data_IF_215888086429
#
_entry.id   IF_215888086429
#
_cell.length_a   1.000
_cell.length_b   1.000
_cell.length_c   1.000
_cell.angle_alpha   90.00
_cell.angle_beta   90.00
_cell.angle_gamma   90.00
#
_symmetry.space_group_name_H-M   'P 1'
#
loop_
_entity.id
_entity.type
_entity.pdbx_description
1 polymer ?
#
# COMPACT_ATOMS: atom_id res chain seq x y z
N UNK A 1 -34.85 14.30 15.51
CA UNK A 1 -34.05 14.96 14.06
C UNK A 1 -32.85 15.86 15.07
N UNK A 2 -31.56 15.02 15.28
CA UNK A 2 -30.65 15.95 16.01
C UNK A 2 -29.80 16.17 14.65
N UNK A 3 -29.33 17.76 14.29
CA UNK A 3 -28.55 18.22 13.77
C UNK A 3 -27.31 17.95 14.57
N UNK A 4 -26.34 16.90 13.54
CA UNK A 4 -25.01 16.73 14.35
C UNK A 4 -24.40 17.71 14.15
N UNK A 5 -23.95 18.34 14.81
CA UNK A 5 -22.32 19.40 14.49
C UNK A 5 -21.21 18.74 14.00
N UNK A 6 -21.52 19.50 12.66
CA UNK A 6 -20.44 18.41 11.60
C UNK A 6 -18.99 19.83 12.06
N UNK A 7 -18.30 19.44 12.99
CA UNK A 7 -17.08 20.19 13.50
C UNK A 7 -16.34 19.66 11.88
N UNK A 8 -16.22 20.54 11.71
CA UNK A 8 -15.12 20.24 10.14
C UNK A 8 -13.95 21.04 10.11
N UNK A 9 -13.01 19.85 10.80
CA UNK A 9 -11.74 19.88 11.41
C UNK A 9 -10.75 20.19 10.06
N UNK A 10 -10.05 21.18 10.29
CA UNK A 10 -9.17 21.16 8.50
C UNK A 10 -8.38 20.44 8.83
N UNK A 11 -7.58 19.65 7.32
CA UNK A 11 -6.75 18.92 7.30
C UNK A 11 -5.18 19.17 8.05
N UNK A 12 -4.87 17.98 8.88
CA UNK A 12 -3.74 17.96 9.40
C UNK A 12 -2.50 18.48 8.91
N UNK A 13 -2.08 18.81 7.22
CA UNK A 13 -1.36 19.58 6.60
C UNK A 13 -1.36 21.33 6.62
N UNK A 14 -2.72 21.75 7.23
CA UNK A 14 -3.02 22.91 7.38
C UNK A 14 -1.96 23.28 9.07
N UNK A 15 -1.79 22.45 9.56
CA UNK A 15 -1.96 22.47 10.84
C UNK A 15 -0.16 22.51 11.14
N UNK A 16 0.30 23.16 12.42
CA UNK A 16 1.74 22.90 12.12
C UNK A 16 1.83 21.57 13.71
N UNK A 17 0.84 20.95 14.05
CA UNK A 17 0.79 20.10 14.88
C UNK A 17 1.64 18.55 15.09
N UNK A 18 1.34 18.10 13.37
CA UNK A 18 1.96 16.69 13.48
C UNK A 18 2.86 15.93 14.19
N UNK A 19 3.80 17.03 14.62
CA UNK A 19 5.05 15.89 15.78
C UNK A 19 4.54 15.97 16.94
N UNK A 20 3.43 17.36 17.52
CA UNK A 20 2.98 17.36 18.71
C UNK A 20 1.63 16.15 18.85
N UNK A 21 0.91 16.04 18.15
CA UNK A 21 0.06 14.73 17.98
C UNK A 21 0.49 13.07 18.03
N UNK A 22 1.73 12.92 16.56
CA UNK A 22 2.17 12.07 17.04
C UNK A 22 3.48 11.83 18.32
N UNK A 23 3.96 12.26 18.67
CA UNK A 23 4.22 12.65 20.19
C UNK A 23 3.26 11.92 21.69
N UNK A 24 1.94 12.35 20.92
CA UNK A 24 0.93 12.44 21.99
C UNK A 24 0.51 11.00 21.52
N UNK A 25 0.07 10.28 20.71
CA UNK A 25 0.33 9.12 19.64
C UNK A 25 1.31 7.88 20.57
N UNK A 26 2.17 8.41 20.96
CA UNK A 26 3.49 7.68 21.08
C UNK A 26 3.02 6.71 22.27
N UNK A 27 3.20 7.30 23.69
CA UNK A 27 2.91 6.38 24.68
C UNK A 27 1.49 5.91 24.77
N UNK A 28 0.53 6.28 24.35
CA UNK A 28 -1.13 5.50 23.97
C UNK A 28 -0.73 3.88 23.64
N UNK A 29 0.02 4.61 22.31
CA UNK A 29 0.04 3.28 21.32
C UNK A 29 0.72 2.04 21.66
N UNK A 30 2.36 2.56 22.63
CA UNK A 30 3.24 1.80 23.63
C UNK A 30 2.43 0.81 24.54
N UNK A 31 1.74 1.55 25.42
CA UNK A 31 1.05 0.87 26.30
C UNK A 31 -0.03 -0.43 25.57
N UNK A 32 -0.77 0.26 24.44
CA UNK A 32 -1.95 -0.27 23.90
C UNK A 32 -1.13 -1.79 23.69
N UNK A 33 -0.15 -1.96 22.91
CA UNK A 33 1.06 -2.50 22.16
C UNK A 33 1.71 -3.55 22.67
N UNK A 34 2.13 -2.65 24.26
CA UNK A 34 3.03 -3.35 25.05
C UNK A 34 4.58 -3.60 25.27
N UNK A 35 4.26 -2.72 24.35
CA UNK A 35 6.12 -2.44 23.30
C UNK A 35 6.84 -1.19 23.81
N UNK A 36 7.79 -0.75 24.85
CA UNK A 36 8.76 0.01 25.29
C UNK A 36 9.01 0.70 24.46
N UNK A 37 8.41 1.80 23.25
CA UNK A 37 8.95 2.75 22.05
C UNK A 37 9.05 4.01 23.03
N UNK A 38 9.69 4.97 22.72
CA UNK A 38 9.92 6.23 23.78
C UNK A 38 9.77 7.22 23.10
N UNK A 39 10.51 7.31 21.88
CA UNK A 39 10.80 7.96 20.88
C UNK A 39 10.93 8.06 19.65
N UNK A 40 10.64 9.19 18.78
CA UNK A 40 10.50 9.38 17.20
C UNK A 40 12.14 10.04 17.08
N UNK A 41 12.74 9.45 16.26
CA UNK A 41 14.04 10.44 15.45
C UNK A 41 13.68 11.48 14.83
N UNK A 42 15.16 12.02 15.01
CA UNK A 42 14.48 13.21 14.36
C UNK A 42 14.49 13.03 12.66
N UNK A 43 15.12 12.05 11.91
CA UNK A 43 15.02 11.67 10.97
C UNK A 43 13.17 11.31 10.34
N UNK A 44 13.32 10.32 11.37
CA UNK A 44 11.53 9.76 11.37
C UNK A 44 10.49 11.36 11.11
N UNK A 45 10.96 12.09 11.97
CA UNK A 45 9.62 13.44 12.25
C UNK A 45 9.62 13.98 11.36
N UNK A 46 11.28 14.24 9.88
CA UNK A 46 11.58 15.20 9.19
C UNK A 46 10.18 14.26 7.62
N UNK A 47 10.27 12.44 8.05
CA UNK A 47 9.43 12.08 7.28
C UNK A 47 7.90 12.55 7.58
N UNK A 48 7.86 11.89 8.67
CA UNK A 48 6.00 12.56 8.72
C UNK A 48 5.60 13.98 8.78
N UNK A 49 6.66 14.83 8.62
CA UNK A 49 6.41 16.35 8.48
C UNK A 49 6.35 16.99 6.80
N UNK A 50 6.91 15.83 5.74
CA UNK A 50 6.87 16.05 4.64
C UNK A 50 5.53 14.95 3.86
N UNK A 51 4.71 14.25 4.71
CA UNK A 51 3.79 13.23 3.74
C UNK A 51 1.99 14.40 4.57
N UNK A 52 1.59 13.98 3.30
CA UNK A 52 0.50 15.27 3.34
C UNK A 52 -0.70 14.76 4.26
N UNK A 53 -0.80 13.29 4.41
CA UNK A 53 -1.75 13.00 5.59
C UNK A 53 -3.25 13.28 5.00
N UNK A 54 -3.42 12.46 3.94
CA UNK A 54 -4.80 12.37 3.21
C UNK A 54 -5.67 12.01 4.46
N UNK A 55 -5.60 10.74 5.25
CA UNK A 55 -6.69 10.66 6.23
C UNK A 55 -6.18 11.12 7.74
N UNK A 56 -5.52 12.20 7.32
CA UNK A 56 -5.72 13.23 8.61
C UNK A 56 -5.04 13.00 9.84
N UNK A 57 -5.89 12.81 11.30
CA UNK A 57 -5.13 12.49 12.66
C UNK A 57 -5.50 10.81 12.48
N UNK A 58 -6.53 10.51 11.90
CA UNK A 58 -6.72 8.79 11.77
C UNK A 58 -5.18 8.09 11.37
N UNK A 59 -5.08 8.71 9.89
CA UNK A 59 -3.80 8.26 9.34
C UNK A 59 -2.36 8.27 9.96
N UNK A 60 -2.37 9.03 10.65
CA UNK A 60 -1.08 9.65 11.73
C UNK A 60 -1.11 8.10 12.95
N UNK A 61 -2.14 8.50 13.69
CA UNK A 61 -2.28 7.14 14.55
C UNK A 61 -2.02 5.96 13.80
N UNK A 62 -2.55 5.64 12.93
CA UNK A 62 -2.34 4.24 12.77
C UNK A 62 -0.98 3.86 12.18
N UNK A 63 0.02 5.24 11.47
CA UNK A 63 1.22 4.86 11.01
C UNK A 63 2.09 5.01 12.32
N UNK A 64 2.04 5.90 13.31
CA UNK A 64 2.65 5.29 14.85
C UNK A 64 2.32 4.30 15.37
N UNK A 65 1.10 3.33 15.25
CA UNK A 65 1.01 2.40 15.68
C UNK A 65 2.20 1.13 15.20
N UNK A 66 1.65 0.73 13.72
CA UNK A 66 2.29 0.26 13.31
C UNK A 66 3.89 0.73 13.16
N UNK A 67 4.48 1.67 12.98
CA UNK A 67 5.76 1.99 13.43
C UNK A 67 6.39 1.80 14.72
N UNK A 68 5.20 1.39 15.71
CA UNK A 68 5.66 0.72 16.90
C UNK A 68 5.50 -0.33 17.05
N UNK A 69 5.43 -1.34 15.98
CA UNK A 69 4.99 -2.82 15.74
C UNK A 69 6.45 -3.29 15.60
N UNK A 70 7.12 -2.51 14.53
CA UNK A 70 7.94 -2.56 14.02
C UNK A 70 9.27 -2.14 14.93
N UNK A 71 8.88 -0.54 15.22
CA UNK A 71 10.48 -0.50 16.43
C UNK A 71 10.57 -0.86 17.58
N UNK A 72 11.80 -0.90 18.25
CA UNK A 72 12.13 -1.78 18.94
C UNK A 72 12.19 -0.46 20.73
N UNK A 73 13.04 1.03 20.42
CA UNK A 73 12.90 1.75 21.58
C UNK A 73 12.63 3.16 20.69
N UNK A 74 13.14 3.21 19.42
CA UNK A 74 13.08 4.86 18.50
C UNK A 74 12.34 4.50 17.28
N UNK A 75 11.45 5.10 16.80
CA UNK A 75 10.69 5.56 15.45
C UNK A 75 11.63 5.39 15.23
N UNK A 76 12.33 4.95 14.05
CA UNK A 76 13.28 4.96 12.39
C UNK A 76 12.53 5.62 11.44
N UNK A 77 12.92 6.32 10.19
CA UNK A 77 12.15 6.09 8.88
C UNK A 77 11.99 5.10 8.28
N UNK A 78 12.40 3.91 8.55
CA UNK A 78 12.49 2.48 7.94
C UNK A 78 11.35 2.10 8.93
N UNK A 79 10.70 2.32 9.76
CA UNK A 79 9.74 1.75 11.06
C UNK A 79 8.70 2.74 10.08
N UNK A 80 8.56 3.84 9.19
CA UNK A 80 7.67 4.29 8.62
C UNK A 80 7.39 4.17 7.08
N UNK A 81 7.85 3.00 6.87
CA UNK A 81 7.88 2.48 5.12
C UNK A 81 6.40 1.95 4.97
N UNK A 82 5.48 2.26 5.61
CA UNK A 82 4.20 2.09 5.47
C UNK A 82 3.34 2.60 5.06
N UNK A 83 3.74 4.31 5.27
CA UNK A 83 3.37 5.58 4.29
C UNK A 83 3.48 5.20 3.03
N UNK A 84 2.85 5.47 1.78
CA UNK A 84 3.48 5.43 0.54
C UNK A 84 4.17 6.70 0.30
N UNK A 85 5.40 6.32 0.11
CA UNK A 85 6.35 7.34 -0.23
C UNK A 85 5.95 7.87 -1.45
N UNK A 86 5.30 8.52 -1.75
CA UNK A 86 4.88 9.28 -3.45
C UNK A 86 6.63 9.96 -3.82
N UNK A 87 6.59 9.02 -4.89
CA UNK A 87 8.23 8.78 -5.62
C UNK A 87 8.25 10.21 -6.00
N UNK A 88 7.19 10.78 -6.58
CA UNK A 88 6.73 12.39 -7.00
C UNK A 88 8.21 13.27 -6.11
N UNK A 89 7.68 12.89 -4.87
CA UNK A 89 9.25 14.12 -4.05
C UNK A 89 10.47 13.68 -4.04
N UNK A 90 10.86 12.29 -4.30
CA UNK A 90 12.09 12.12 -4.50
C UNK A 90 12.87 12.45 -5.74
N UNK A 91 11.64 12.65 -7.13
CA UNK A 91 12.06 12.94 -7.98
C UNK A 91 12.86 14.61 -8.55
N UNK A 92 12.31 15.04 -7.31
CA UNK A 92 12.58 16.70 -7.48
C UNK A 92 14.08 17.53 -7.54
N UNK A 93 15.07 16.34 -7.01
CA UNK A 93 16.15 16.42 -6.64
C UNK A 93 17.32 15.83 -7.75
N UNK A 94 17.19 14.96 -8.61
CA UNK A 94 17.59 14.40 -8.96
C UNK A 94 17.21 14.92 -11.10
N UNK A 95 17.63 15.97 -11.46
CA UNK A 95 17.25 15.85 -12.92
C UNK A 95 17.35 15.51 -13.97
N UNK A 96 16.83 13.99 -13.83
CA UNK A 96 17.32 12.95 -14.69
C UNK A 96 15.27 12.68 -14.99
N UNK A 97 15.06 12.41 -16.41
CA UNK A 97 13.70 12.11 -16.70
C UNK A 97 14.11 10.65 -16.71
N UNK A 98 12.86 9.69 -15.42
CA UNK A 98 13.24 8.26 -16.22
C UNK A 98 12.28 8.07 -17.38
N UNK A 99 12.05 7.10 -18.33
CA UNK A 99 11.26 6.52 -19.44
C UNK A 99 10.45 5.83 -18.43
N UNK A 100 9.47 5.95 -19.28
CA UNK A 100 8.39 4.70 -19.18
C UNK A 100 7.51 4.11 -18.09
N UNK A 101 6.08 4.77 -18.40
CA UNK A 101 4.74 3.97 -17.42
C UNK A 101 3.97 4.84 -16.78
N UNK A 102 4.19 5.95 -16.85
CA UNK A 102 2.89 6.90 -16.79
C UNK A 102 1.72 6.30 -17.30
N UNK A 103 1.27 5.53 -17.99
CA UNK A 103 -0.42 5.33 -18.01
C UNK A 103 -1.22 5.89 -17.22
N UNK A 104 -1.26 7.08 -17.37
CA UNK A 104 -2.51 7.66 -17.22
C UNK A 104 -3.91 7.09 -16.25
N UNK A 105 -3.72 7.84 -15.08
CA UNK A 105 -4.80 7.76 -14.38
C UNK A 105 -5.97 8.14 -15.54
N UNK A 106 -7.01 7.10 -15.88
CA UNK A 106 -7.88 7.23 -16.58
C UNK A 106 -9.08 8.08 -16.12
N UNK A 107 -9.11 9.55 -16.97
CA UNK A 107 -9.74 10.17 -15.99
C UNK A 107 -11.92 9.85 -16.02
N UNK A 108 -11.36 8.24 -16.75
CA UNK A 108 -12.73 7.45 -16.15
C UNK A 108 -13.12 6.83 -15.35
N UNK A 109 -12.35 7.03 -14.49
CA UNK A 109 -12.78 6.76 -13.31
C UNK A 109 -13.61 7.38 -12.15
N UNK A 110 -13.68 8.27 -12.31
CA UNK A 110 -14.66 9.86 -11.62
C UNK A 110 -16.22 9.36 -12.15
N UNK A 111 -16.65 8.87 -11.73
CA UNK A 111 -17.64 8.20 -11.64
C UNK A 111 -18.23 6.50 -11.40
N UNK A 112 -17.15 6.09 -11.11
CA UNK A 112 -17.56 4.43 -11.40
C UNK A 112 -17.61 3.71 -9.71
N UNK A 113 -18.65 3.40 -9.23
CA UNK A 113 -18.86 2.49 -8.31
C UNK A 113 -17.23 1.88 -7.46
N UNK A 114 -17.60 2.59 -6.41
CA UNK A 114 -16.39 1.46 -5.24
C UNK A 114 -16.17 0.11 -5.57
N UNK A 115 -17.00 -0.59 -5.90
CA UNK A 115 -17.49 -1.99 -6.35
C UNK A 115 -17.16 -1.84 -7.38
N UNK A 116 -17.06 -1.44 -8.57
CA UNK A 116 -16.37 -1.28 -9.84
C UNK A 116 -14.94 -1.57 -9.75
N UNK A 117 -14.42 -0.64 -9.27
CA UNK A 117 -12.68 -0.33 -8.96
C UNK A 117 -12.53 -2.07 -8.20
N UNK A 118 -12.89 -2.07 -6.88
CA UNK A 118 -12.45 -3.30 -6.37
C UNK A 118 -12.63 -4.31 -6.91
N UNK A 119 -13.62 -4.51 -7.91
CA UNK A 119 -13.61 -5.98 -8.56
C UNK A 119 -12.53 -5.53 -9.98
N UNK A 120 -12.02 -4.83 -10.43
CA UNK A 120 -11.16 -4.16 -11.28
C UNK A 120 -9.53 -4.91 -10.76
N UNK A 121 -9.44 -4.23 -9.32
CA UNK A 121 -8.12 -4.30 -8.50
C UNK A 121 -7.79 -5.80 -8.47
N UNK A 122 -9.30 -6.40 -7.86
CA UNK A 122 -8.76 -7.90 -7.51
C UNK A 122 -8.43 -8.67 -8.64
N UNK A 123 -9.21 -8.23 -9.74
CA UNK A 123 -8.80 -9.24 -10.73
C UNK A 123 -7.38 -8.78 -11.86
N UNK A 124 -6.58 -7.26 -11.52
CA UNK A 124 -5.90 -7.27 -11.83
C UNK A 124 -4.51 -8.26 -10.92
N UNK A 125 -4.80 -8.46 -9.58
CA UNK A 125 -4.30 -8.76 -8.56
C UNK A 125 -4.15 -10.71 -8.88
N UNK A 126 -4.99 -10.81 -9.44
CA UNK A 126 -5.66 -12.52 -9.98
C UNK A 126 -4.42 -13.26 -11.27
N UNK A 127 -4.75 -11.74 -12.04
CA UNK A 127 -3.95 -11.81 -13.38
C UNK A 127 -2.40 -12.19 -13.14
N UNK A 128 -2.36 -11.48 -11.98
CA UNK A 128 -0.03 -11.10 -11.49
C UNK A 128 -0.08 -12.29 -10.92
N UNK A 129 -1.28 -12.74 -10.13
CA UNK A 129 -0.93 -13.84 -8.99
C UNK A 129 -0.74 -15.36 -10.18
N UNK A 130 -1.45 -15.69 -10.96
CA UNK A 130 -1.84 -16.84 -11.90
C UNK A 130 -0.17 -16.65 -12.59
N UNK A 131 0.11 -15.59 -13.45
CA UNK A 131 1.49 -15.11 -14.30
C UNK A 131 2.49 -15.53 -13.42
N UNK A 132 2.72 -15.25 -12.25
CA UNK A 132 4.10 -15.75 -11.42
C UNK A 132 4.08 -16.44 -11.20
N UNK A 133 2.98 -17.60 -10.69
CA UNK A 133 2.74 -19.05 -10.50
C UNK A 133 3.19 -19.55 -11.69
N UNK A 134 2.64 -19.47 -12.69
CA UNK A 134 2.75 -20.56 -14.52
C UNK A 134 4.35 -19.97 -14.54
N UNK A 135 5.32 -19.12 -14.07
CA UNK A 135 6.70 -18.71 -14.58
C UNK A 135 7.36 -19.80 -13.36
N UNK A 136 6.79 -19.51 -12.29
CA UNK A 136 7.78 -20.37 -11.25
C UNK A 136 7.64 -22.22 -11.71
N UNK A 137 6.24 -22.39 -11.78
CA UNK A 137 5.86 -23.59 -12.34
C UNK A 137 6.21 -23.98 -13.69
N UNK A 138 7.21 -22.87 -14.16
CA UNK A 138 7.16 -23.29 -15.57
C UNK A 138 6.11 -24.02 -16.44
N UNK A 139 5.12 -23.64 -16.66
CA UNK A 139 3.68 -24.17 -16.99
C UNK A 139 3.25 -25.00 -16.62
N UNK A 140 3.35 -25.68 -15.98
CA UNK A 140 3.01 -27.14 -15.05
C UNK A 140 1.75 -25.95 -14.42
N UNK A 141 0.32 -26.60 -14.70
CA UNK A 141 -0.79 -25.69 -14.45
C UNK A 141 -1.28 -26.65 -13.26
N UNK A 142 -1.11 -28.02 -13.23
CA UNK A 142 -1.43 -28.47 -12.16
C UNK A 142 -0.94 -28.12 -10.88
N UNK A 143 0.63 -28.28 -10.70
CA UNK A 143 1.25 -27.38 -10.00
C UNK A 143 1.03 -26.19 -9.39
N UNK A 144 0.87 -25.12 -10.64
CA UNK A 144 0.60 -23.81 -10.19
C UNK A 144 -1.05 -23.65 -9.73
N UNK A 145 -2.02 -25.00 -10.13
CA UNK A 145 -3.09 -25.03 -8.91
C UNK A 145 -2.89 -24.92 -7.80
N UNK A 146 -2.20 -26.08 -7.09
CA UNK A 146 -1.68 -26.25 -6.33
C UNK A 146 -1.30 -25.27 -5.22
N UNK A 147 -0.02 -24.61 -6.19
CA UNK A 147 0.72 -23.71 -5.36
C UNK A 147 -0.56 -22.31 -5.07
N UNK A 148 -1.33 -21.87 -5.85
CA UNK A 148 -2.32 -21.11 -5.87
C UNK A 148 -3.55 -21.42 -4.45
N UNK A 149 -3.29 -22.75 -4.36
CA UNK A 149 -4.23 -23.64 -3.34
C UNK A 149 -5.95 -23.43 -4.51
N UNK A 150 -5.60 -23.50 -5.10
CA UNK A 150 -7.03 -23.36 -6.29
C UNK A 150 -7.21 -24.74 -6.82
N UNK A 151 -8.82 -25.37 -7.06
CA UNK A 151 -8.63 -26.18 -8.03
C UNK A 151 -8.58 -25.82 -9.73
N UNK A 152 -7.35 -27.43 -10.30
CA UNK A 152 -7.21 -27.04 -12.05
C UNK A 152 -8.39 -26.32 -12.53
N UNK A 153 -9.57 -26.51 -12.55
CA UNK A 153 -10.93 -26.08 -13.21
C UNK A 153 -10.93 -24.31 -12.74
N UNK A 154 -10.75 -24.13 -11.87
CA UNK A 154 -10.79 -22.64 -11.22
C UNK A 154 -9.77 -21.76 -12.26
N UNK A 155 -8.64 -23.01 -12.06
CA UNK A 155 -7.23 -21.95 -12.76
C UNK A 155 -7.74 -21.87 -14.13
N UNK A 156 -7.79 -22.61 -14.79
CA UNK A 156 -8.34 -22.71 -16.13
C UNK A 156 -9.05 -21.81 -16.43
N UNK A 157 -10.39 -22.10 -15.51
CA UNK A 157 -10.97 -20.90 -15.95
C UNK A 157 -10.46 -19.61 -15.92
N UNK A 158 -9.94 -18.98 -14.97
CA UNK A 158 -9.63 -17.60 -15.45
C UNK A 158 -8.47 -17.30 -16.08
N UNK A 159 -7.81 -18.24 -16.04
CA UNK A 159 -6.63 -18.54 -17.27
C UNK A 159 -7.29 -18.12 -19.12
N UNK A 160 -8.65 -18.35 -19.10
CA UNK A 160 -9.67 -18.54 -19.81
C UNK A 160 -9.95 -16.78 -20.38
N UNK A 161 -10.41 -16.36 -19.11
CA UNK A 161 -10.61 -14.80 -18.36
C UNK A 161 -10.24 -14.07 -18.80
N UNK A 162 -8.67 -13.94 -18.67
CA UNK A 162 -7.62 -13.56 -18.49
C UNK A 162 -6.98 -13.12 -19.71
N UNK A 163 -7.02 -14.29 -20.50
CA UNK A 163 -5.80 -14.66 -21.75
C UNK A 163 -4.44 -15.23 -21.41
N UNK A 164 -4.40 -15.73 -20.45
CA UNK A 164 -2.86 -16.36 -20.40
C UNK A 164 -3.19 -17.83 -20.16
N UNK A 165 -2.12 -17.80 -21.44
CA UNK A 165 -1.65 -19.07 -22.03
C UNK A 165 -0.27 -19.46 -21.46
N UNK A 166 -0.25 -20.72 -21.20
CA UNK A 166 0.67 -21.45 -20.41
C UNK A 166 1.50 -21.97 -21.44
N UNK A 167 1.73 -21.99 -22.82
CA UNK A 167 2.74 -22.29 -23.60
C UNK A 167 3.59 -21.63 -23.31
N UNK A 168 3.61 -20.34 -23.37
CA UNK A 168 5.22 -19.36 -23.49
C UNK A 168 6.21 -19.86 -22.35
N UNK A 169 5.58 -19.86 -20.84
CA UNK A 169 6.12 -20.72 -20.01
C UNK A 169 7.30 -21.70 -19.68
N UNK A 170 7.03 -22.39 -20.91
CA UNK A 170 7.54 -23.72 -21.41
C UNK A 170 9.04 -22.96 -21.75
N UNK A 171 8.76 -22.87 -22.77
CA UNK A 171 9.95 -22.33 -23.52
C UNK A 171 11.04 -21.81 -23.18
N UNK A 172 10.87 -20.98 -22.26
CA UNK A 172 11.74 -20.00 -21.89
C UNK A 172 12.99 -20.27 -21.16
N UNK A 173 13.02 -22.01 -21.02
CA UNK A 173 14.07 -22.57 -20.32
C UNK A 173 15.05 -23.71 -21.17
N UNK A 174 15.25 -23.12 -22.69
CA UNK A 174 16.04 -23.83 -23.89
C UNK A 174 17.18 -22.82 -23.62
#
# INVERSE_FOLDING_TARGET
RLNEFGITLPPLRERDDILHLANEFLPEASMELGRPCRKISEAAAQVLLRYPWPGNVRELRNVIRRAILLASDVIEPEHLSVLPVDPSAATALRGEPPPVGSSLLDSSLVGSSLKVIAEAAAADAERRAIHQVLQATRGNKTEAARLLRTDYKTLHRKMKQYGIDAGPFRESSA
#
